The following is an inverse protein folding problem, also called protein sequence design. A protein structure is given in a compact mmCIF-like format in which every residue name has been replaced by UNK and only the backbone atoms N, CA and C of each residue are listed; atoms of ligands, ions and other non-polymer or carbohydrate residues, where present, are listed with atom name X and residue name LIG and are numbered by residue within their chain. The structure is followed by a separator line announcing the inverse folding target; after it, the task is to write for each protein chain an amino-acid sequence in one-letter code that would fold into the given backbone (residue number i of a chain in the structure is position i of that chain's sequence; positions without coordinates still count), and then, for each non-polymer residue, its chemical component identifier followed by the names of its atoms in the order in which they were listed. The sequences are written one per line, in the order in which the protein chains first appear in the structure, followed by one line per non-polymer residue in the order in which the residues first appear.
data_IF_191012111040
#
_entry.id   IF_191012111040
#
_cell.length_a   1.000
_cell.length_b   1.000
_cell.length_c   1.000
_cell.angle_alpha   90.00
_cell.angle_beta   90.00
_cell.angle_gamma   90.00
#
_symmetry.space_group_name_H-M   'P 1'
#
loop_
_entity.id
_entity.type
_entity.pdbx_description
1 polymer ?
#
# COMPACT_ATOMS: atom_id res chain seq x y z
N UNK A 1 -1.79 9.51 21.42
CA UNK A 1 -1.63 10.27 19.49
C UNK A 1 -3.08 9.68 18.77
N UNK A 2 -3.81 10.52 18.10
CA UNK A 2 -4.46 10.06 17.09
C UNK A 2 -4.55 9.10 15.96
N UNK A 3 -5.24 7.59 15.94
CA UNK A 3 -5.39 6.88 15.30
C UNK A 3 -3.84 5.94 15.57
N UNK A 4 -3.23 5.96 16.60
CA UNK A 4 -2.12 5.19 17.02
C UNK A 4 -2.16 3.66 16.90
N UNK A 5 -3.18 2.96 17.12
CA UNK A 5 -3.04 1.47 16.56
C UNK A 5 -2.90 1.22 14.92
N UNK A 6 -3.31 2.01 14.14
CA UNK A 6 -3.21 1.50 12.87
C UNK A 6 -1.94 1.85 12.17
N UNK A 7 -1.60 3.43 12.62
CA UNK A 7 -0.15 4.17 12.27
C UNK A 7 0.59 2.94 12.88
N UNK A 8 1.32 2.34 14.07
CA UNK A 8 1.18 1.27 14.26
C UNK A 8 1.58 -0.15 13.46
N UNK A 9 0.68 -0.40 13.13
CA UNK A 9 0.12 -1.95 12.00
C UNK A 9 1.18 -1.24 10.43
N UNK A 10 0.61 0.21 10.15
CA UNK A 10 1.65 0.35 8.84
C UNK A 10 2.79 0.33 8.75
N UNK A 11 3.33 1.01 10.30
CA UNK A 11 4.68 0.79 10.46
C UNK A 11 5.65 -0.51 10.41
N UNK A 12 4.95 -1.13 11.48
CA UNK A 12 5.47 -2.70 11.22
C UNK A 12 5.50 -3.43 10.15
N UNK A 13 4.37 -3.09 9.22
CA UNK A 13 4.20 -4.07 7.85
C UNK A 13 4.88 -3.85 6.41
N UNK A 14 5.43 -2.02 7.01
CA UNK A 14 6.29 -1.17 6.15
C UNK A 14 7.96 -1.76 6.55
N UNK A 15 8.09 -2.18 7.48
CA UNK A 15 9.73 -2.01 8.27
C UNK A 15 10.19 -3.83 7.91
N UNK A 16 8.83 -4.34 7.79
CA UNK A 16 8.83 -6.03 7.92
C UNK A 16 9.37 -5.87 5.76
N UNK A 17 9.11 -5.41 5.17
CA UNK A 17 8.99 -5.43 3.50
C UNK A 17 10.31 -4.76 3.03
N UNK A 18 10.50 -3.73 4.42
CA UNK A 18 11.74 -3.62 3.74
C UNK A 18 12.93 -4.58 4.14
N UNK A 19 12.59 -5.20 5.36
CA UNK A 19 13.46 -6.40 6.40
C UNK A 19 13.59 -7.09 5.30
N UNK A 20 12.52 -7.56 4.95
CA UNK A 20 12.35 -9.31 3.53
C UNK A 20 12.52 -8.42 1.99
N UNK A 21 13.46 -7.10 1.57
CA UNK A 21 13.87 -7.34 0.33
C UNK A 21 12.82 -7.13 -0.50
N UNK A 22 11.13 -6.53 -0.21
CA UNK A 22 10.23 -6.22 -0.92
C UNK A 22 9.92 -5.15 -1.32
N UNK A 23 10.75 -4.08 -0.80
CA UNK A 23 10.88 -2.78 -0.81
C UNK A 23 12.04 -2.37 -0.38
N UNK A 24 13.17 -1.38 -1.88
CA UNK A 24 13.71 -0.71 -1.58
C UNK A 24 13.79 0.91 -1.63
N UNK A 25 15.10 1.37 -0.70
CA UNK A 25 14.76 2.63 -1.19
C UNK A 25 12.65 3.39 -0.05
N UNK A 26 12.55 4.14 -1.04
CA UNK A 26 11.46 5.34 -0.71
C UNK A 26 10.40 4.64 -1.96
N UNK A 27 10.74 3.77 -2.72
CA UNK A 27 9.81 2.75 -3.22
C UNK A 27 8.70 1.95 -2.93
N UNK A 28 7.43 1.85 -3.54
CA UNK A 28 6.36 1.00 -2.91
C UNK A 28 5.57 1.97 -1.48
N UNK A 29 4.39 1.44 -1.66
CA UNK A 29 3.68 2.33 -0.04
C UNK A 29 3.04 1.05 0.32
N UNK A 30 2.84 1.23 1.32
CA UNK A 30 1.41 0.18 2.75
C UNK A 30 0.16 1.51 3.14
N UNK A 31 -1.18 1.03 2.58
CA UNK A 31 -2.15 1.30 2.91
C UNK A 31 -2.81 0.36 3.69
N UNK A 32 -3.27 1.02 5.34
CA UNK A 32 -4.25 0.23 5.93
C UNK A 32 -5.61 1.15 5.94
N UNK A 33 -6.86 0.69 5.98
CA UNK A 33 -8.24 1.27 6.59
C UNK A 33 -8.74 0.89 8.11
N UNK A 34 -9.12 2.15 8.62
CA UNK A 34 -9.22 2.05 9.89
C UNK A 34 -10.58 1.43 10.54
N UNK A 35 -10.24 0.47 11.39
CA UNK A 35 -11.67 -0.25 11.68
C UNK A 35 -12.89 0.09 11.83
N UNK A 36 -12.57 1.41 12.80
CA UNK A 36 -14.12 2.53 13.28
C UNK A 36 -14.36 2.91 12.24
N UNK A 37 -13.60 3.74 11.82
CA UNK A 37 -14.37 4.76 10.41
C UNK A 37 -13.35 4.25 9.26
N UNK A 38 -14.08 3.58 8.19
CA UNK A 38 -13.82 2.94 7.10
C UNK A 38 -13.25 3.76 5.87
N UNK A 39 -13.34 5.68 6.04
CA UNK A 39 -13.06 6.51 5.41
C UNK A 39 -11.51 6.94 5.80
N UNK A 40 -11.21 6.55 6.54
CA UNK A 40 -10.04 6.70 7.46
C UNK A 40 -8.79 5.79 7.35
N UNK A 41 -7.59 6.28 6.49
CA UNK A 41 -6.66 5.44 5.79
C UNK A 41 -4.88 5.95 6.15
N UNK A 42 -4.78 4.86 7.26
CA UNK A 42 -3.24 5.42 7.31
C UNK A 42 -2.02 4.89 6.10
N UNK A 43 -1.11 5.57 5.75
CA UNK A 43 -0.60 5.21 4.72
C UNK A 43 1.04 5.57 4.82
N UNK A 44 1.84 5.26 4.40
CA UNK A 44 3.29 5.40 4.18
C UNK A 44 3.41 6.59 3.29
N UNK A 45 4.53 7.72 4.08
CA UNK A 45 4.48 9.23 3.57
C UNK A 45 5.26 8.98 2.57
N UNK A 46 5.53 9.70 1.63
CA UNK A 46 6.09 10.04 0.09
C UNK A 46 7.92 10.52 0.35
N UNK A 47 8.58 9.66 -0.32
CA UNK A 47 9.87 10.07 -0.35
C UNK A 47 10.97 9.97 0.56
N UNK A 48 10.30 9.47 1.95
CA UNK A 48 11.08 9.42 3.24
C UNK A 48 11.66 7.85 3.41
N UNK A 49 12.86 7.77 3.69
CA UNK A 49 13.33 6.49 4.30
C UNK A 49 12.58 5.60 5.68
N UNK A 50 12.38 4.84 5.07
CA UNK A 50 11.72 3.93 6.45
C UNK A 50 12.51 3.66 7.56
N UNK A 51 13.94 3.57 6.97
CA UNK A 51 14.47 2.92 8.53
C UNK A 51 14.81 4.28 9.30
N UNK A 52 14.25 4.03 10.67
CA UNK A 52 14.02 5.15 11.60
C UNK A 52 12.44 5.52 11.60
N UNK A 53 11.46 5.66 11.07
CA UNK A 53 10.57 6.22 10.79
C UNK A 53 9.33 6.12 12.17
N UNK A 54 9.13 6.85 12.66
CA UNK A 54 7.74 6.74 13.76
C UNK A 54 6.51 6.15 13.62
N UNK A 55 6.12 6.15 14.33
CA UNK A 55 4.26 6.01 14.35
C UNK A 55 3.71 7.66 13.71
N UNK A 56 4.05 8.67 14.10
CA UNK A 56 3.89 9.29 14.07
C UNK A 56 3.93 9.98 12.72
N UNK A 57 5.01 9.76 11.77
CA UNK A 57 5.33 10.03 10.71
C UNK A 57 4.59 9.05 9.55
N UNK A 58 3.27 8.19 9.76
CA UNK A 58 2.77 7.49 8.95
C UNK A 58 1.47 8.72 8.92
N UNK A 59 1.24 9.09 7.60
CA UNK A 59 0.44 10.02 7.53
C UNK A 59 -1.28 9.44 7.13
N UNK A 60 -2.13 10.12 7.84
CA UNK A 60 -2.87 9.83 8.17
C UNK A 60 -4.40 10.82 7.18
N UNK A 61 -4.97 10.16 6.12
CA UNK A 61 -5.89 10.37 5.46
C UNK A 61 -7.67 10.46 5.42
N UNK A 62 -8.81 11.25 5.27
CA UNK A 62 -10.12 10.63 5.06
C UNK A 62 -9.96 10.62 3.58
N UNK A 63 -10.65 9.93 3.73
CA UNK A 63 -11.47 9.53 1.99
C UNK A 63 -13.23 10.53 2.14
N UNK A 64 -13.04 11.43 1.29
CA UNK A 64 -14.57 12.13 1.15
C UNK A 64 -15.57 11.21 0.07
N UNK A 65 -16.86 11.80 0.40
CA UNK A 65 -17.98 11.18 -0.18
C UNK A 65 -17.89 11.63 -1.49
N UNK A 66 -17.14 12.85 -2.11
CA UNK A 66 -16.98 13.18 -3.89
C UNK A 66 -15.92 12.28 -4.01
N UNK A 67 -15.30 11.72 -3.25
CA UNK A 67 -13.73 10.64 -4.11
C UNK A 67 -12.57 11.24 -3.54
N UNK A 68 -12.40 12.53 -3.12
CA UNK A 68 -11.20 13.23 -2.71
C UNK A 68 -10.76 12.59 -1.81
N UNK A 69 -9.49 12.90 -1.28
CA UNK A 69 -8.56 12.50 -0.30
C UNK A 69 -7.79 13.40 0.52
N UNK A 70 -8.08 13.95 1.57
CA UNK A 70 -7.54 15.11 2.42
C UNK A 70 -6.86 14.37 2.96
N UNK A 71 -5.44 14.90 3.49
CA UNK A 71 -4.55 14.54 4.51
C UNK A 71 -4.87 15.21 5.81
N UNK A 72 -5.20 14.49 6.72
CA UNK A 72 -5.65 15.01 7.85
C UNK A 72 -4.59 15.23 8.93
N UNK A 73 -4.03 14.29 9.26
CA UNK A 73 -2.89 14.08 10.60
C UNK A 73 -1.05 13.48 10.02
N UNK A 74 0.04 13.60 10.54
CA UNK A 74 0.78 12.68 10.11
C UNK A 74 2.26 14.28 9.59
N UNK A 75 3.34 13.78 10.16
CA UNK A 75 4.48 14.66 10.27
C UNK A 75 4.66 14.63 8.14
N UNK A 76 4.75 13.72 7.73
CA UNK A 76 5.25 13.74 6.01
C UNK A 76 3.98 13.73 6.05
N UNK A 77 4.17 14.42 4.04
CA UNK A 77 2.68 14.26 3.36
C UNK A 77 2.92 12.64 2.62
N UNK A 78 1.32 12.33 2.78
CA UNK A 78 1.05 10.93 2.35
C UNK A 78 1.59 10.12 0.79
N UNK A 79 2.19 9.09 1.04
CA UNK A 79 2.36 8.85 -0.46
C UNK A 79 1.21 9.69 -1.82
N UNK A 80 2.44 9.35 -2.87
CA UNK A 80 1.47 9.92 -4.23
C UNK A 80 0.32 8.82 -4.70
N UNK A 81 0.34 7.49 -4.18
CA UNK A 81 -0.09 6.35 -4.65
C UNK A 81 -1.52 6.47 -3.58
N UNK A 82 -2.05 7.41 -2.68
CA UNK A 82 -2.99 7.44 -2.18
C UNK A 82 -4.23 7.35 -3.04
N UNK A 83 -4.60 7.78 -4.39
CA UNK A 83 -5.57 7.79 -5.03
C UNK A 83 -5.80 6.38 -4.98
N UNK A 84 -4.92 5.38 -5.64
CA UNK A 84 -4.90 4.32 -6.31
C UNK A 84 -5.34 3.20 -4.83
N UNK A 85 -4.85 3.46 -3.76
CA UNK A 85 -4.61 2.82 -2.62
C UNK A 85 -6.33 3.00 -1.83
N UNK A 86 -7.07 4.07 -2.01
CA UNK A 86 -8.09 4.54 -1.78
C UNK A 86 -9.20 3.65 -2.53
N UNK A 87 -9.00 3.89 -3.56
CA UNK A 87 -9.95 3.73 -4.77
C UNK A 87 -9.98 1.58 -5.14
N UNK A 88 -8.89 1.44 -4.66
CA UNK A 88 -9.28 -0.43 -4.24
C UNK A 88 -9.67 -0.90 -3.32
N UNK A 89 -9.68 -0.13 -2.09
CA UNK A 89 -10.60 -0.17 -0.89
C UNK A 89 -11.74 0.04 -0.74
N UNK A 90 -12.36 1.03 -1.69
CA UNK A 90 -13.40 1.59 -2.43
C UNK A 90 -14.03 0.58 -3.30
N UNK A 91 -13.26 -0.06 -4.00
CA UNK A 91 -13.68 -1.61 -4.77
C UNK A 91 -14.11 -2.52 -4.28
N UNK A 92 -13.34 -2.97 -3.52
CA UNK A 92 -12.84 -3.94 -2.77
C UNK A 92 -13.17 -4.00 -1.06
N UNK A 93 -14.96 -3.27 -0.46
CA UNK A 93 -15.04 -3.26 0.52
C UNK A 93 -14.50 -4.38 1.49
N UNK A 94 -14.38 -5.28 1.02
CA UNK A 94 -13.79 -6.85 1.89
C UNK A 94 -11.91 -6.17 2.15
N UNK A 95 -11.73 -5.78 1.37
CA UNK A 95 -9.87 -5.75 1.73
C UNK A 95 -10.15 -4.24 2.61
N UNK A 96 -8.99 -4.80 3.16
CA UNK A 96 -8.54 -3.43 4.51
C UNK A 96 -7.31 -3.03 4.33
N UNK A 97 -6.29 -3.30 3.92
CA UNK A 97 -5.26 -2.95 3.27
C UNK A 97 -4.42 -3.10 2.10
N UNK A 98 -3.68 -2.41 1.71
CA UNK A 98 -3.19 -2.87 0.35
C UNK A 98 -1.87 -2.40 0.24
N UNK A 99 -0.81 -3.24 -0.10
CA UNK A 99 0.64 -3.70 0.00
C UNK A 99 1.26 -2.98 -1.69
N UNK A 100 1.83 -2.37 -1.65
CA UNK A 100 2.67 -1.61 -3.29
C UNK A 100 4.16 -2.18 -2.93
N UNK A 101 4.32 -3.22 -3.69
CA UNK A 101 6.16 -3.47 -4.04
C UNK A 101 6.80 -2.97 -5.26
N UNK A 102 7.52 -2.96 -5.65
CA UNK A 102 8.39 -2.94 -6.81
C UNK A 102 9.24 -4.18 -7.01
N UNK A 103 8.51 -5.11 -7.34
CA UNK A 103 9.51 -6.60 -7.64
C UNK A 103 9.83 -6.45 -8.66
N UNK A 104 11.25 -6.68 -8.79
CA UNK A 104 12.17 -6.30 -9.82
C UNK A 104 11.61 -7.31 -10.64
N UNK A 105 11.47 -9.12 -10.50
CA UNK A 105 10.52 -10.18 -11.25
C UNK A 105 9.70 -9.98 -11.90
N UNK A 106 8.57 -9.48 -11.62
CA UNK A 106 7.34 -8.53 -11.67
C UNK A 106 7.60 -7.57 -12.90
N UNK A 107 8.52 -6.43 -11.97
CA UNK A 107 8.70 -5.28 -13.20
C UNK A 107 9.17 -5.84 -14.49
N UNK A 108 10.68 -7.13 -14.40
CA UNK A 108 10.67 -7.39 -15.45
C UNK A 108 9.81 -8.12 -16.89
N UNK A 109 8.32 -9.37 -16.25
CA UNK A 109 7.42 -9.66 -16.42
C UNK A 109 6.81 -8.59 -17.17
N UNK A 110 6.50 -7.43 -16.89
CA UNK A 110 5.06 -6.72 -16.87
C UNK A 110 6.17 -5.72 -18.40
N UNK A 111 7.29 -5.92 -18.83
CA UNK A 111 8.03 -5.22 -19.51
C UNK A 111 8.39 -5.57 -20.83
N UNK A 112 7.51 -7.29 -20.82
CA UNK A 112 7.74 -8.46 -21.79
C UNK A 112 6.18 -8.21 -22.77
N UNK A 113 6.66 -8.37 -24.33
CA UNK A 113 5.62 -8.25 -24.95
C UNK A 113 4.53 -9.12 -24.97
N UNK A 114 4.49 -10.09 -23.83
CA UNK A 114 3.47 -10.92 -24.17
C UNK A 114 3.30 -10.50 -22.01
N UNK A 115 2.53 -10.27 -21.82
CA UNK A 115 2.28 -9.49 -20.26
C UNK A 115 1.55 -10.97 -18.94
N UNK A 116 1.64 -11.81 -19.87
CA UNK A 116 0.18 -13.01 -19.43
C UNK A 116 1.65 -14.45 -18.66
N UNK A 117 0.97 -14.39 -17.25
CA UNK A 117 2.34 -15.22 -16.36
C UNK A 117 0.77 -16.09 -16.67
N UNK A 118 1.78 -17.20 -16.98
CA UNK A 118 1.20 -18.92 -17.12
C UNK A 118 1.33 -19.61 -15.72
N UNK A 119 0.27 -20.01 -15.15
CA UNK A 119 0.64 -20.74 -13.75
C UNK A 119 1.38 -21.76 -13.89
N UNK A 120 2.59 -22.03 -12.98
CA UNK A 120 3.46 -22.84 -13.07
C UNK A 120 3.43 -23.61 -11.48
N UNK A 121 2.52 -23.30 -10.71
CA UNK A 121 2.72 -23.47 -9.59
C UNK A 121 1.54 -24.10 -9.09
N UNK A 122 0.85 -24.98 -8.16
CA UNK A 122 -0.26 -24.77 -7.88
C UNK A 122 -1.23 -23.86 -7.09
N UNK A 123 -0.48 -22.75 -6.25
CA UNK A 123 -1.13 -21.71 -6.14
C UNK A 123 -1.27 -20.58 -6.90
N UNK A 124 -0.64 -20.79 -7.71
CA UNK A 124 -0.91 -19.86 -9.15
C UNK A 124 -2.37 -19.97 -9.89
N UNK A 125 -2.67 -21.33 -9.64
CA UNK A 125 -3.45 -21.59 -10.41
C UNK A 125 -4.92 -21.07 -9.98
N UNK A 126 -4.67 -20.99 -8.78
CA UNK A 126 -6.28 -19.74 -8.00
C UNK A 126 -6.07 -18.93 -8.95
N UNK A 127 -5.42 -17.87 -9.17
CA UNK A 127 -5.42 -16.81 -9.43
C UNK A 127 -4.97 -16.10 -10.82
N UNK A 128 -5.53 -17.43 -11.94
CA UNK A 128 -5.05 -17.34 -13.51
C UNK A 128 -6.56 -17.08 -14.42
N UNK A 129 -6.25 -16.52 -15.19
CA UNK A 129 -5.74 -15.65 -15.62
C UNK A 129 -4.87 -14.71 -14.99
N UNK A 130 -3.31 -14.30 -15.09
CA UNK A 130 -3.17 -12.92 -14.12
C UNK A 130 -2.50 -11.82 -15.52
N UNK A 131 -3.78 -11.04 -15.77
CA UNK A 131 -2.83 -10.53 -16.52
C UNK A 131 -2.35 -9.16 -15.65
N UNK A 132 -1.32 -8.57 -16.70
CA UNK A 132 -0.34 -7.45 -15.94
C UNK A 132 -1.17 -6.18 -16.77
N UNK A 133 -1.54 -5.48 -16.16
CA UNK A 133 -1.67 -4.44 -16.69
C UNK A 133 -0.85 -2.94 -16.62
#
# INVERSE_FOLDING_TARGET
MKYEAIRKTVLEAILEAVEKGLINGTSGNIAMRDSEDRNIVAITPSGISYTGMKPEDIAIVERKEDGTNEWIDGNYKPSSEVPMNTEVMRRRPDVNATVHTHSMYATICAMGENPELKPITPPQCEFTPVEIV
#
